data_IF_016498843222
#
_entry.id   IF_016498843222
#
_cell.length_a   1.000
_cell.length_b   1.000
_cell.length_c   1.000
_cell.angle_alpha   90.00
_cell.angle_beta   90.00
_cell.angle_gamma   90.00
#
_symmetry.space_group_name_H-M   'P 1'
#
loop_
_entity.id
_entity.type
_entity.pdbx_description
1 polymer ?
#
# COMPACT_ATOMS: atom_id res chain seq x y z
N UNK A 1 6.66 38.11 19.83
CA UNK A 1 7.27 36.78 19.39
C UNK A 1 8.69 36.81 18.25
N UNK A 2 8.95 35.15 19.31
CA UNK A 2 10.23 35.23 17.87
C UNK A 2 9.42 34.45 16.69
N UNK A 3 9.69 35.38 15.54
CA UNK A 3 9.31 34.63 14.35
C UNK A 3 10.28 33.42 13.84
N UNK A 4 11.26 33.27 13.83
CA UNK A 4 12.27 32.65 13.19
C UNK A 4 12.38 31.17 13.89
N UNK A 5 11.46 30.68 15.22
CA UNK A 5 11.11 29.89 15.59
C UNK A 5 9.92 29.10 15.25
N UNK A 6 10.18 27.91 13.88
CA UNK A 6 8.92 27.17 13.33
C UNK A 6 7.70 27.04 14.39
N UNK A 7 8.05 26.92 15.32
CA UNK A 7 6.82 26.55 16.99
C UNK A 7 5.87 27.85 16.81
N UNK A 8 6.34 28.80 16.67
CA UNK A 8 5.82 29.81 16.95
C UNK A 8 4.77 30.70 16.37
N UNK A 9 5.41 29.69 14.41
CA UNK A 9 4.24 30.04 13.61
C UNK A 9 3.24 29.29 13.01
N UNK A 10 3.11 28.01 13.42
CA UNK A 10 2.17 26.35 13.32
C UNK A 10 1.72 26.11 14.73
N UNK A 11 1.93 26.42 15.71
CA UNK A 11 1.33 26.15 16.90
C UNK A 11 0.41 27.14 17.49
N UNK A 12 -0.59 26.61 17.09
CA UNK A 12 -1.92 27.60 17.69
C UNK A 12 -2.29 28.94 18.85
N UNK A 13 -1.85 27.92 19.91
CA UNK A 13 -2.15 28.20 21.12
C UNK A 13 -0.70 28.70 21.58
N UNK A 14 -0.75 30.24 22.21
CA UNK A 14 0.44 30.77 22.43
C UNK A 14 0.32 30.71 24.63
N UNK A 15 1.67 30.90 24.74
CA UNK A 15 1.93 30.66 26.46
C UNK A 15 1.18 31.54 27.13
N UNK A 16 0.43 32.61 26.68
CA UNK A 16 -0.72 33.90 26.91
C UNK A 16 -1.87 33.40 26.76
N UNK A 17 -2.42 32.33 25.92
CA UNK A 17 -4.20 31.84 25.87
C UNK A 17 -4.31 30.87 27.04
N UNK A 18 -2.77 30.03 27.14
CA UNK A 18 -2.89 28.68 28.06
C UNK A 18 -4.00 29.28 29.17
N UNK A 19 -3.59 30.43 30.49
CA UNK A 19 -4.56 30.97 31.34
C UNK A 19 -5.77 31.08 31.09
N UNK A 20 -6.53 30.92 30.23
CA UNK A 20 -7.88 31.38 29.71
C UNK A 20 -8.42 30.28 29.64
N UNK A 21 -7.46 29.22 28.57
CA UNK A 21 -8.32 28.08 28.65
C UNK A 21 -7.90 26.98 29.75
N UNK A 22 -7.06 26.94 30.31
CA UNK A 22 -6.98 26.19 31.71
C UNK A 22 -8.22 26.84 32.26
N UNK A 23 -8.26 28.11 32.15
CA UNK A 23 -9.68 28.28 33.45
C UNK A 23 -11.05 28.34 33.05
N UNK A 24 -11.48 28.05 31.59
CA UNK A 24 -12.48 27.40 30.87
C UNK A 24 -12.80 26.03 31.25
N UNK A 25 -11.52 25.34 31.23
CA UNK A 25 -11.95 24.10 31.67
C UNK A 25 -12.17 23.37 33.05
N UNK A 26 -11.42 24.58 34.05
CA UNK A 26 -11.79 24.04 34.85
C UNK A 26 -10.71 23.36 35.57
N UNK A 27 -9.31 23.53 35.42
CA UNK A 27 -7.94 22.92 35.80
C UNK A 27 -6.93 23.84 35.92
N UNK A 28 -5.96 23.87 36.91
CA UNK A 28 -5.03 24.46 36.99
C UNK A 28 -3.93 24.28 36.25
N UNK A 29 -3.61 23.66 35.96
CA UNK A 29 -2.41 23.65 34.90
C UNK A 29 -2.54 22.50 33.71
N UNK A 30 -2.03 22.40 32.47
CA UNK A 30 -1.52 21.21 31.50
C UNK A 30 -1.14 19.90 32.28
N UNK A 31 -0.79 19.60 32.94
CA UNK A 31 -0.23 18.60 33.83
C UNK A 31 -1.31 17.84 34.83
N UNK A 32 -2.37 18.62 35.10
CA UNK A 32 -3.56 18.46 35.99
C UNK A 32 -4.37 18.19 34.71
N UNK A 33 -4.36 18.54 33.50
CA UNK A 33 -5.50 18.31 32.72
C UNK A 33 -4.96 16.97 32.11
N UNK A 34 -3.51 16.90 31.99
CA UNK A 34 -3.15 15.33 31.53
C UNK A 34 -3.72 14.54 32.40
N UNK A 35 -3.45 14.74 33.72
CA UNK A 35 -3.40 13.32 34.67
C UNK A 35 -4.89 13.28 35.07
N UNK A 36 -6.06 13.96 34.65
CA UNK A 36 -7.39 13.86 34.66
C UNK A 36 -7.62 13.00 33.49
N UNK A 37 -7.07 12.91 32.05
CA UNK A 37 -7.35 12.93 30.85
C UNK A 37 -6.29 11.15 30.49
N UNK A 38 -4.97 11.13 30.92
CA UNK A 38 -4.21 10.27 30.25
C UNK A 38 -4.45 9.08 32.15
N UNK A 39 -4.70 7.98 31.88
CA UNK A 39 -4.63 6.39 32.72
C UNK A 39 -2.99 6.59 33.31
N UNK A 40 -2.67 6.91 34.81
CA UNK A 40 -1.47 6.82 35.33
C UNK A 40 -0.91 5.97 34.77
N UNK A 41 -1.03 4.65 34.57
CA UNK A 41 -0.40 3.45 33.37
C UNK A 41 0.65 3.84 32.56
N UNK A 42 -0.41 4.56 31.82
CA UNK A 42 0.69 4.96 30.08
C UNK A 42 0.89 6.25 30.37
N UNK A 43 1.15 7.31 31.09
CA UNK A 43 1.54 8.24 31.21
C UNK A 43 2.72 8.31 31.31
N UNK A 44 3.61 8.78 30.16
CA UNK A 44 5.46 9.27 30.36
C UNK A 44 5.80 9.94 31.73
N UNK A 45 6.39 9.63 32.60
CA UNK A 45 7.25 10.46 33.48
C UNK A 45 8.10 11.34 33.74
N UNK A 46 8.62 10.90 32.58
CA UNK A 46 9.56 11.98 32.16
C UNK A 46 9.77 12.22 30.84
N UNK A 47 9.76 13.70 30.33
CA UNK A 47 9.48 14.08 28.32
C UNK A 47 10.49 13.56 27.97
N UNK A 48 10.37 13.43 26.77
CA UNK A 48 11.28 12.90 25.27
C UNK A 48 12.47 13.59 25.76
N UNK A 49 13.28 12.46 25.64
CA UNK A 49 14.84 13.29 24.84
C UNK A 49 14.64 13.64 24.06
N UNK A 50 14.42 14.75 23.13
CA UNK A 50 14.48 15.06 22.16
C UNK A 50 15.62 16.20 21.69
N UNK A 51 16.66 16.43 20.74
CA UNK A 51 17.04 17.33 20.50
C UNK A 51 16.10 18.80 20.46
N UNK A 52 17.52 20.08 20.70
CA UNK A 52 16.77 21.58 20.67
C UNK A 52 16.47 21.58 19.11
N UNK A 53 14.82 22.58 19.22
CA UNK A 53 14.66 22.60 17.66
C UNK A 53 15.46 23.87 17.20
N UNK A 54 15.17 22.96 15.77
CA UNK A 54 15.72 23.59 14.87
C UNK A 54 15.42 24.75 13.67
N UNK A 55 15.84 25.95 13.41
CA UNK A 55 15.29 27.14 12.36
C UNK A 55 15.11 26.25 11.31
N UNK A 56 14.39 26.48 10.69
CA UNK A 56 13.93 25.99 8.86
C UNK A 56 15.47 26.05 8.26
N UNK A 57 16.74 27.14 8.21
CA UNK A 57 17.64 27.38 7.58
C UNK A 57 18.49 25.92 8.24
N UNK A 58 19.04 26.15 9.69
CA UNK A 58 19.37 24.70 10.04
C UNK A 58 19.22 23.46 10.04
N UNK A 59 17.59 23.33 9.68
CA UNK A 59 17.24 22.65 9.48
C UNK A 59 17.60 21.80 8.08
N UNK A 60 17.32 22.81 6.67
CA UNK A 60 17.67 22.58 6.00
C UNK A 60 18.99 22.18 5.31
N UNK A 61 20.20 23.22 6.03
CA UNK A 61 21.29 22.77 6.37
C UNK A 61 21.63 20.92 6.85
N UNK A 62 20.92 20.71 7.92
CA UNK A 62 20.84 19.33 8.50
C UNK A 62 20.36 18.53 7.55
N UNK A 63 19.29 18.50 6.61
CA UNK A 63 18.73 17.38 5.41
C UNK A 63 19.73 17.20 4.12
N UNK A 64 20.22 18.41 4.62
CA UNK A 64 21.43 18.42 2.84
C UNK A 64 22.60 17.51 3.13
N UNK A 65 23.11 18.03 4.46
CA UNK A 65 24.20 17.55 5.54
C UNK A 65 24.05 15.28 5.49
N UNK A 66 23.00 15.47 5.74
CA UNK A 66 22.09 13.80 6.06
C UNK A 66 22.04 13.12 4.74
N UNK A 67 21.62 13.69 3.94
CA UNK A 67 21.31 13.49 2.28
C UNK A 67 22.25 13.38 1.60
N UNK A 68 23.56 14.40 1.97
CA UNK A 68 24.60 13.91 1.07
C UNK A 68 25.91 12.73 1.68
N UNK A 69 25.13 11.82 2.58
CA UNK A 69 25.77 10.32 3.12
C UNK A 69 25.69 9.18 2.24
N UNK A 70 24.11 9.41 1.36
CA UNK A 70 23.71 8.71 0.19
C UNK A 70 24.79 8.38 -0.50
N UNK A 71 25.10 7.18 -0.83
CA UNK A 71 25.93 7.14 -2.00
C UNK A 71 25.14 6.67 -3.18
N UNK A 72 24.96 7.07 -4.68
CA UNK A 72 24.28 6.68 -5.80
C UNK A 72 25.21 5.70 -6.84
N UNK A 73 24.30 4.35 -6.43
CA UNK A 73 25.35 3.48 -7.35
C UNK A 73 24.02 3.35 -8.31
N UNK A 74 25.21 2.64 -9.82
CA UNK A 74 24.47 1.90 -10.72
C UNK A 74 23.74 0.70 -10.10
N UNK A 75 22.52 0.76 -10.45
CA UNK A 75 22.04 -1.01 -9.83
C UNK A 75 21.58 -1.89 -10.57
N UNK A 76 21.84 -3.04 -10.45
CA UNK A 76 22.39 -4.30 -11.29
C UNK A 76 21.67 -5.25 -10.62
N UNK A 77 20.38 -5.04 -9.56
CA UNK A 77 19.79 -5.41 -8.87
C UNK A 77 18.48 -6.63 -9.81
N UNK A 78 17.87 -5.64 -10.72
CA UNK A 78 16.95 -6.79 -11.92
C UNK A 78 15.88 -7.04 -11.19
N UNK A 79 15.11 -8.01 -11.63
CA UNK A 79 13.88 -8.47 -11.69
C UNK A 79 13.20 -7.20 -11.23
N UNK A 80 12.28 -6.99 -11.86
CA UNK A 80 11.51 -5.74 -11.77
C UNK A 80 12.24 -4.45 -10.83
N UNK A 81 13.21 -4.39 -10.59
CA UNK A 81 13.47 -3.21 -9.73
C UNK A 81 14.79 -2.38 -10.46
N UNK A 82 14.09 -1.82 -11.61
CA UNK A 82 15.11 -0.85 -12.41
C UNK A 82 14.55 0.87 -12.18
N UNK A 83 15.89 1.58 -12.36
CA UNK A 83 15.83 2.95 -12.48
C UNK A 83 14.81 3.46 -13.59
N UNK A 84 14.06 4.47 -12.88
CA UNK A 84 13.51 5.28 -14.17
C UNK A 84 13.58 6.36 -14.38
N UNK A 85 13.01 6.89 -15.68
CA UNK A 85 12.98 8.47 -16.31
C UNK A 85 12.33 9.11 -16.50
N UNK A 86 11.87 9.91 -15.20
CA UNK A 86 11.12 10.81 -14.60
C UNK A 86 11.11 12.02 -15.85
N UNK A 87 9.94 11.95 -16.77
CA UNK A 87 9.95 12.87 -17.86
C UNK A 87 9.47 14.18 -17.18
N UNK A 88 10.29 15.60 -17.38
CA UNK A 88 10.47 16.99 -16.73
C UNK A 88 9.50 17.30 -16.60
N UNK A 89 7.68 17.24 -17.35
CA UNK A 89 6.65 17.55 -17.46
C UNK A 89 6.06 17.06 -16.47
N UNK A 90 6.37 15.96 -16.00
CA UNK A 90 5.67 14.77 -15.08
C UNK A 90 6.36 15.51 -13.71
N UNK A 91 7.54 15.71 -13.57
CA UNK A 91 8.38 16.14 -12.20
C UNK A 91 7.52 17.34 -11.93
N UNK A 92 7.67 18.64 -12.62
CA UNK A 92 6.95 19.37 -12.39
C UNK A 92 5.64 19.42 -12.20
N UNK A 93 4.66 19.08 -13.26
CA UNK A 93 3.14 19.61 -12.93
C UNK A 93 2.58 18.57 -12.06
N UNK A 94 3.34 17.96 -11.95
CA UNK A 94 2.41 16.27 -10.75
C UNK A 94 3.47 16.38 -9.27
N UNK A 95 4.38 16.25 -9.64
CA UNK A 95 5.73 15.79 -8.43
C UNK A 95 5.84 17.11 -7.21
N UNK A 96 6.04 18.26 -8.04
CA UNK A 96 6.20 19.66 -7.71
C UNK A 96 4.85 20.15 -7.43
N UNK A 97 3.98 20.04 -7.88
CA UNK A 97 2.54 20.44 -7.80
C UNK A 97 1.54 20.06 -6.13
N UNK A 98 1.40 21.33 -5.52
CA UNK A 98 1.07 21.28 -4.22
C UNK A 98 -0.24 20.46 -4.06
N UNK A 99 -0.68 20.70 -5.27
CA UNK A 99 -2.07 20.35 -5.64
C UNK A 99 -2.50 18.75 -5.68
N UNK A 100 -1.29 17.86 -6.15
CA UNK A 100 -1.12 16.80 -5.90
C UNK A 100 -0.73 16.05 -4.46
N UNK A 101 0.62 16.78 -3.86
CA UNK A 101 0.92 15.99 -3.25
C UNK A 101 0.62 16.31 -1.41
N UNK A 102 -0.29 17.65 -1.59
CA UNK A 102 -0.85 18.00 -0.31
C UNK A 102 -2.37 17.64 -0.13
N UNK A 103 -3.12 16.66 -0.93
CA UNK A 103 -3.93 16.21 -1.29
C UNK A 103 -4.69 15.32 -0.49
N UNK A 104 -5.71 15.17 0.82
CA UNK A 104 -6.13 14.74 1.62
C UNK A 104 -7.06 13.14 0.84
N UNK A 105 -6.72 12.39 1.56
CA UNK A 105 -7.42 11.03 1.00
C UNK A 105 -8.93 11.08 0.56
N UNK A 106 -9.21 10.47 -0.46
CA UNK A 106 -10.47 10.87 -1.09
C UNK A 106 -11.59 9.89 -0.80
N UNK A 107 -12.08 9.99 0.80
CA UNK A 107 -13.05 9.56 1.43
C UNK A 107 -14.50 10.38 1.45
N UNK A 108 -13.78 11.61 0.97
CA UNK A 108 -15.34 12.90 0.84
C UNK A 108 -14.70 13.42 -0.72
N UNK A 109 -15.86 13.37 -1.27
CA UNK A 109 -16.04 13.38 -2.79
C UNK A 109 -15.96 15.01 -3.20
N UNK A 110 -16.69 15.77 -2.01
CA UNK A 110 -16.52 17.41 -2.06
C UNK A 110 -15.16 17.68 -1.81
N UNK A 111 -13.97 17.14 -1.68
CA UNK A 111 -12.27 17.34 -1.19
C UNK A 111 -12.00 16.89 -2.35
N UNK A 112 -12.06 15.78 -2.79
CA UNK A 112 -11.23 15.46 -3.67
C UNK A 112 -11.77 15.25 -4.65
N UNK A 113 -12.36 15.81 -5.30
CA UNK A 113 -13.28 15.47 -7.04
C UNK A 113 -12.05 15.33 -8.02
N UNK A 114 -11.01 16.47 -8.31
CA UNK A 114 -10.36 15.99 -9.05
C UNK A 114 -9.41 15.15 -8.72
N UNK A 115 -9.07 14.41 -7.95
CA UNK A 115 -8.05 13.26 -7.40
C UNK A 115 -9.21 11.84 -8.02
N UNK A 116 -10.68 11.76 -7.64
CA UNK A 116 -11.21 10.88 -7.80
C UNK A 116 -11.61 10.92 -9.45
N UNK A 117 -11.58 11.68 -10.27
CA UNK A 117 -11.37 11.88 -11.34
C UNK A 117 -10.24 10.89 -11.90
N UNK A 118 -8.79 11.55 -11.06
CA UNK A 118 -7.83 10.44 -12.00
C UNK A 118 -7.94 9.10 -11.36
N UNK A 119 -8.25 8.95 -10.75
CA UNK A 119 -8.65 7.52 -10.15
C UNK A 119 -9.66 6.66 -11.21
N UNK A 120 -10.70 7.47 -11.78
CA UNK A 120 -12.05 6.65 -12.47
C UNK A 120 -11.04 6.78 -13.78
N UNK A 121 -10.08 7.64 -14.25
CA UNK A 121 -9.34 7.55 -15.30
C UNK A 121 -8.48 5.99 -15.39
N UNK A 122 -7.92 6.33 -14.51
CA UNK A 122 -6.96 5.16 -14.52
C UNK A 122 -7.90 3.80 -14.15
N UNK A 123 -8.54 3.41 -13.83
CA UNK A 123 -9.67 2.47 -13.39
C UNK A 123 -9.83 1.85 -14.79
N UNK A 124 -10.13 2.96 -16.05
CA UNK A 124 -10.90 3.11 -17.44
C UNK A 124 -9.55 2.83 -18.17
N UNK A 125 -8.23 3.03 -17.66
CA UNK A 125 -6.86 2.72 -18.73
C UNK A 125 -6.23 1.12 -18.20
N UNK A 126 -6.25 0.44 -17.01
CA UNK A 126 -6.37 -0.49 -16.53
C UNK A 126 -7.17 -1.57 -17.13
N UNK A 127 -8.44 -1.50 -17.23
CA UNK A 127 -9.65 -2.17 -17.75
C UNK A 127 -9.45 -2.51 -19.55
N UNK A 128 -9.27 -1.39 -20.16
CA UNK A 128 -8.61 -1.16 -21.58
C UNK A 128 -7.60 -2.20 -21.81
N UNK A 129 -5.99 -1.80 -21.30
CA UNK A 129 -4.66 -2.76 -21.26
C UNK A 129 -4.87 -3.77 -20.82
N UNK A 130 -5.92 -4.16 -19.61
CA UNK A 130 -5.92 -5.87 -19.64
C UNK A 130 -7.27 -6.65 -20.32
N UNK A 131 -8.01 -5.64 -20.98
CA UNK A 131 -8.97 -6.83 -21.77
C UNK A 131 -10.12 -7.20 -20.72
N UNK A 132 -10.05 -7.22 -19.31
CA UNK A 132 -10.81 -7.08 -18.04
C UNK A 132 -11.61 -6.16 -18.23
N UNK A 133 -13.18 -6.54 -17.49
CA UNK A 133 -14.48 -5.75 -17.76
C UNK A 133 -14.46 -5.05 -16.55
N UNK A 134 -13.46 -5.14 -15.65
CA UNK A 134 -13.90 -4.18 -14.51
C UNK A 134 -11.95 -4.11 -13.90
N UNK A 135 -11.74 -3.10 -13.41
CA UNK A 135 -10.43 -2.71 -12.33
C UNK A 135 -11.14 -2.28 -11.12
N UNK A 136 -10.26 -1.70 -10.13
CA UNK A 136 -10.49 -1.47 -8.55
C UNK A 136 -9.18 0.18 -9.10
N UNK A 137 -9.11 1.33 -7.81
CA UNK A 137 -8.76 2.11 -8.07
C UNK A 137 -7.61 2.32 -8.52
N UNK A 138 -6.87 1.48 -7.69
CA UNK A 138 -5.20 1.07 -7.36
C UNK A 138 -5.36 0.45 -5.82
N UNK A 139 -4.14 -0.05 -5.76
CA UNK A 139 -4.00 -0.70 -4.56
C UNK A 139 -2.02 -0.20 -4.27
N UNK A 140 -1.91 -0.75 -2.93
CA UNK A 140 -0.33 -0.39 -2.48
C UNK A 140 0.98 -0.73 -3.57
N UNK A 141 1.01 -1.86 -3.88
CA UNK A 141 1.53 -2.40 -4.78
C UNK A 141 1.20 -3.41 -5.71
N UNK A 142 1.82 -4.24 -6.07
CA UNK A 142 1.63 -5.60 -7.60
C UNK A 142 1.40 -6.68 -6.45
N UNK A 143 2.17 -6.88 -4.94
CA UNK A 143 2.28 -8.07 -4.34
C UNK A 143 0.85 -7.69 -3.38
N UNK A 144 0.82 -6.91 -2.87
CA UNK A 144 -0.61 -6.78 -2.19
C UNK A 144 -1.82 -6.67 -3.24
N UNK A 145 -1.56 -6.48 -4.10
CA UNK A 145 -2.86 -6.60 -5.20
C UNK A 145 -3.39 -8.00 -5.00
N UNK A 146 -1.85 -9.28 -5.57
CA UNK A 146 -2.35 -10.34 -5.46
C UNK A 146 -2.55 -11.12 -4.21
N UNK A 147 -2.64 -10.10 -3.38
CA UNK A 147 -2.77 -10.69 -1.61
C UNK A 147 -3.89 -10.52 -1.60
N UNK A 148 -4.36 -9.47 -1.62
CA UNK A 148 -6.10 -8.53 -1.62
C UNK A 148 -6.91 -9.33 -2.59
N UNK A 149 -6.41 -10.07 -3.89
CA UNK A 149 -7.64 -10.83 -4.34
C UNK A 149 -7.78 -12.51 -4.04
N UNK A 150 -6.71 -12.56 -3.49
CA UNK A 150 -6.84 -14.09 -2.83
C UNK A 150 -7.83 -13.89 -2.04
N UNK A 151 -7.74 -12.92 -0.77
CA UNK A 151 -8.83 -12.68 0.37
C UNK A 151 -9.62 -12.25 0.19
N UNK A 152 -10.02 -11.70 -1.66
CA UNK A 152 -11.21 -11.72 -1.66
C UNK A 152 -11.65 -12.56 -2.68
N UNK A 153 -10.93 -13.99 -2.81
CA UNK A 153 -11.81 -15.39 -3.55
C UNK A 153 -11.86 -16.29 -2.53
N UNK A 154 -11.41 -15.76 -1.19
CA UNK A 154 -11.36 -16.26 0.08
C UNK A 154 -12.70 -16.10 0.49
N UNK A 155 -13.14 -15.16 0.52
CA UNK A 155 -14.21 -14.54 1.12
C UNK A 155 -15.77 -14.65 -0.01
N UNK A 156 -15.09 -15.13 -1.12
CA UNK A 156 -16.24 -15.30 -1.96
C UNK A 156 -16.76 -16.75 -1.99
N UNK A 157 -15.53 -17.42 -1.39
CA UNK A 157 -16.50 -18.94 -1.30
C UNK A 157 -17.89 -19.35 -1.83
N UNK A 158 -18.04 -20.18 -2.11
CA UNK A 158 -19.53 -21.09 -2.37
C UNK A 158 -19.81 -21.37 -1.08
N UNK A 159 -20.87 -21.93 -0.57
CA UNK A 159 -21.52 -22.83 0.43
C UNK A 159 -20.95 -23.80 0.77
N UNK A 160 -20.47 -24.63 -0.54
CA UNK A 160 -20.11 -25.67 -0.78
C UNK A 160 -18.74 -25.89 -0.20
N UNK A 161 -18.24 -24.66 -0.60
CA UNK A 161 -16.39 -24.66 -0.54
C UNK A 161 -16.17 -24.44 0.88
N UNK A 162 -16.96 -23.51 0.95
CA UNK A 162 -16.94 -23.41 2.69
C UNK A 162 -17.22 -24.87 3.94
N UNK A 163 -18.21 -25.51 3.20
CA UNK A 163 -18.85 -27.01 3.58
C UNK A 163 -17.31 -28.12 3.62
N UNK A 164 -16.66 -27.33 2.33
CA UNK A 164 -15.82 -28.69 2.20
C UNK A 164 -14.25 -28.55 2.75
N UNK A 165 -14.54 -26.88 3.36
CA UNK A 165 -13.23 -26.44 3.98
C UNK A 165 -12.03 -26.20 3.11
N UNK A 166 -12.85 -25.13 1.80
CA UNK A 166 -11.82 -24.95 0.59
C UNK A 166 -10.85 -24.21 1.48
N UNK A 167 -9.33 -24.62 1.72
CA UNK A 167 -8.34 -23.42 2.48
C UNK A 167 -7.40 -23.18 1.83
N UNK A 168 -7.01 -24.00 0.73
CA UNK A 168 -6.02 -24.18 0.02
C UNK A 168 -5.77 -23.28 -1.35
N UNK A 169 -4.49 -22.05 -1.17
CA UNK A 169 -4.55 -21.05 -2.50
C UNK A 169 -3.44 -21.76 -3.16
N UNK A 170 -3.07 -22.28 -4.34
CA UNK A 170 -2.12 -22.67 -5.39
C UNK A 170 -1.68 -21.25 -5.82
N UNK A 171 -0.14 -20.80 -5.62
CA UNK A 171 0.54 -19.74 -6.44
C UNK A 171 1.43 -20.60 -7.59
N UNK A 172 1.40 -20.47 -8.43
CA UNK A 172 2.63 -20.39 -9.27
C UNK A 172 4.01 -20.14 -8.91
N UNK A 173 4.75 -21.47 -9.14
CA UNK A 173 6.24 -21.51 -8.70
C UNK A 173 7.46 -19.97 -9.31
N UNK A 174 6.74 -19.73 -10.73
CA UNK A 174 7.54 -18.59 -11.29
C UNK A 174 6.54 -17.04 -11.11
N UNK A 175 6.02 -16.93 -10.01
CA UNK A 175 5.33 -15.66 -9.46
C UNK A 175 6.96 -15.02 -8.79
N UNK A 176 6.29 -13.69 -8.36
CA UNK A 176 7.74 -12.97 -8.13
C UNK A 176 7.95 -13.78 -6.33
N UNK A 177 8.72 -13.51 -6.27
CA UNK A 177 9.51 -14.31 -4.61
C UNK A 177 8.68 -13.32 -3.60
N UNK A 178 8.82 -11.40 -4.01
CA UNK A 178 8.47 -10.39 -3.39
C UNK A 178 6.48 -10.64 -2.98
N UNK A 179 5.88 -11.13 -4.46
CA UNK A 179 4.60 -11.22 -3.95
C UNK A 179 4.40 -12.06 -3.08
N UNK A 180 4.89 -13.61 -3.58
CA UNK A 180 4.73 -14.76 -2.91
C UNK A 180 5.22 -14.44 -1.26
N UNK A 181 6.07 -13.66 -0.91
CA UNK A 181 6.10 -13.53 0.44
C UNK A 181 5.13 -12.48 1.39
N UNK A 182 4.26 -11.81 0.54
CA UNK A 182 3.04 -10.37 0.83
C UNK A 182 2.04 -11.50 1.10
N UNK A 183 1.69 -12.80 -0.46
CA UNK A 183 0.38 -13.48 -0.14
C UNK A 183 0.80 -14.46 1.39
N UNK A 184 2.00 -14.79 1.38
CA UNK A 184 2.57 -15.83 2.58
C UNK A 184 1.98 -15.31 4.39
N UNK A 185 2.67 -13.52 4.08
CA UNK A 185 2.29 -13.09 5.51
C UNK A 185 0.33 -12.56 5.71
N UNK A 186 0.02 -12.47 4.46
CA UNK A 186 -1.69 -12.18 4.43
C UNK A 186 -2.68 -13.66 4.81
N UNK A 187 -1.89 -14.57 4.06
CA UNK A 187 -2.62 -16.19 4.23
C UNK A 187 -2.45 -17.02 5.23
N UNK A 188 -1.45 -17.03 5.62
CA UNK A 188 -1.13 -18.11 6.72
C UNK A 188 -2.15 -17.48 8.24
N UNK A 189 -1.78 -16.38 8.69
CA UNK A 189 -2.41 -15.98 9.73
C UNK A 189 -4.10 -16.08 9.83
N UNK A 190 -4.21 -16.54 8.65
CA UNK A 190 -5.75 -16.65 8.17
C UNK A 190 -6.14 -18.52 8.40
N UNK A 191 -5.02 -19.12 8.60
CA UNK A 191 -5.45 -20.71 8.59
C UNK A 191 -5.13 -20.83 6.69
N UNK A 192 -4.86 -20.18 6.31
CA UNK A 192 -5.09 -20.13 4.53
C UNK A 192 -3.62 -21.25 4.13
N UNK A 193 -3.58 -22.65 3.77
CA UNK A 193 -2.34 -23.37 3.01
C UNK A 193 -2.09 -22.44 1.68
N UNK A 194 -0.92 -21.84 1.53
CA UNK A 194 -0.84 -21.14 0.32
C UNK A 194 0.62 -23.16 -0.74
N UNK A 195 0.15 -23.35 -1.37
CA UNK A 195 1.01 -24.30 -2.28
C UNK A 195 1.36 -24.03 -3.33
N UNK A 196 2.86 -24.06 -3.22
CA UNK A 196 3.52 -23.54 -4.94
C UNK A 196 4.38 -24.74 -5.22
N UNK A 197 3.70 -24.28 -6.80
CA UNK A 197 4.10 -25.39 -7.81
C UNK A 197 4.03 -25.43 -9.19
N UNK A 198 4.30 -26.16 -9.81
CA UNK A 198 4.54 -25.98 -11.42
C UNK A 198 2.97 -26.37 -11.71
N UNK A 199 2.26 -24.47 -12.87
CA UNK A 199 1.15 -24.87 -12.72
C UNK A 199 0.76 -25.96 -14.25
N UNK A 200 1.41 -26.52 -14.61
CA UNK A 200 1.49 -27.23 -15.55
C UNK A 200 0.93 -28.89 -14.99
N UNK A 201 1.58 -29.21 -13.84
CA UNK A 201 1.25 -30.71 -13.48
C UNK A 201 0.39 -30.74 -12.31
N UNK A 202 0.26 -29.22 -11.40
CA UNK A 202 -1.10 -29.23 -10.53
C UNK A 202 -2.28 -29.92 -11.02
N UNK A 203 -2.42 -30.49 -9.73
CA UNK A 203 -3.70 -31.05 -9.83
C UNK A 203 -4.77 -30.45 -8.83
N UNK A 204 -5.48 -29.52 -9.31
CA UNK A 204 -6.55 -29.10 -8.45
C UNK A 204 -7.67 -30.29 -7.96
N UNK A 205 -7.76 -29.51 -6.23
CA UNK A 205 -8.51 -30.67 -5.49
C UNK A 205 -9.75 -29.81 -5.03
N UNK A 206 -10.76 -30.19 -3.87
CA UNK A 206 -11.57 -29.82 -3.86
C UNK A 206 -11.67 -28.82 -2.42
N UNK A 207 -10.35 -28.74 -2.00
CA UNK A 207 -9.66 -27.75 -1.04
C UNK A 207 -9.13 -26.71 -1.39
N UNK A 208 -8.94 -26.43 -2.86
CA UNK A 208 -8.42 -24.97 -3.47
C UNK A 208 -9.67 -24.20 -3.82
N UNK A 209 -9.22 -23.13 -3.64
CA UNK A 209 -10.26 -22.36 -3.30
C UNK A 209 -9.83 -21.09 -4.36
N UNK A 210 -8.75 -21.05 -4.79
CA UNK A 210 -8.25 -20.08 -6.00
C UNK A 210 -6.78 -20.45 -6.77
N UNK A 211 -6.68 -19.79 -7.17
CA UNK A 211 -4.75 -20.17 -8.23
C UNK A 211 -4.60 -18.61 -8.56
N UNK A 212 -3.19 -18.63 -8.51
CA UNK A 212 -2.46 -17.17 -8.81
C UNK A 212 -1.32 -18.08 -10.06
N UNK A 213 -1.29 -16.90 -10.63
CA UNK A 213 -0.02 -16.80 -11.77
C UNK A 213 0.15 -15.49 -12.33
N UNK A 214 1.26 -15.57 -12.77
CA UNK A 214 2.11 -14.31 -13.39
C UNK A 214 2.48 -14.00 -14.58
N UNK A 215 1.93 -12.66 -15.69
CA UNK A 215 2.30 -12.87 -16.48
C UNK A 215 2.73 -11.80 -17.26
N UNK A 216 4.16 -11.33 -17.60
CA UNK A 216 5.15 -12.61 -17.75
C UNK A 216 5.36 -12.65 -16.72
N UNK A 217 6.16 -14.28 -16.61
CA UNK A 217 6.78 -15.13 -15.54
C UNK A 217 7.69 -14.47 -14.61
N UNK A 218 8.50 -14.09 -13.84
CA UNK A 218 9.44 -13.81 -13.34
C UNK A 218 10.90 -13.82 -14.17
N UNK A 219 11.01 -15.18 -15.11
CA UNK A 219 11.82 -15.01 -15.73
C UNK A 219 11.87 -14.31 -16.97
N UNK A 220 10.60 -13.77 -17.64
CA UNK A 220 9.99 -12.84 -18.58
C UNK A 220 9.46 -13.95 -19.65
N UNK A 221 9.35 -14.98 -19.29
CA UNK A 221 8.62 -16.04 -20.18
C UNK A 221 7.13 -15.97 -20.32
N UNK A 222 6.88 -15.98 -21.38
CA UNK A 222 5.19 -15.84 -21.74
C UNK A 222 4.72 -17.20 -21.86
N UNK A 223 3.86 -17.22 -21.34
CA UNK A 223 3.06 -19.10 -21.26
C UNK A 223 1.29 -18.29 -21.58
N UNK A 224 1.07 -19.57 -22.23
CA UNK A 224 -0.41 -19.72 -22.40
C UNK A 224 -1.10 -20.55 -21.18
N UNK A 225 -1.83 -19.54 -20.43
CA UNK A 225 -2.57 -20.44 -19.33
C UNK A 225 -3.81 -21.07 -19.50
N UNK A 226 -4.46 -20.75 -20.98
CA UNK A 226 -6.04 -21.14 -21.13
C UNK A 226 -6.00 -22.58 -20.58
N UNK A 227 -5.14 -23.62 -21.01
CA UNK A 227 -5.82 -25.15 -20.00
C UNK A 227 -5.48 -25.16 -18.91
N UNK A 228 -5.20 -24.57 -18.16
CA UNK A 228 -4.93 -24.39 -16.31
C UNK A 228 -5.93 -23.70 -16.30
N UNK A 229 -6.53 -22.75 -16.92
CA UNK A 229 -7.71 -21.96 -16.86
C UNK A 229 -8.96 -22.58 -16.48
N UNK A 230 -9.19 -23.35 -17.16
CA UNK A 230 -10.15 -24.77 -17.67
C UNK A 230 -10.23 -25.77 -16.82
N UNK A 231 -8.76 -25.98 -16.56
CA UNK A 231 -8.79 -27.31 -15.17
C UNK A 231 -9.22 -26.39 -13.90
N UNK A 232 -8.81 -25.56 -13.54
CA UNK A 232 -8.86 -24.82 -12.51
C UNK A 232 -10.74 -24.35 -12.22
N UNK A 233 -10.91 -23.82 -12.95
CA UNK A 233 -12.98 -23.67 -13.04
C UNK A 233 -13.52 -24.86 -13.13
N UNK A 234 -12.75 -25.77 -13.85
CA UNK A 234 -13.53 -27.44 -13.54
C UNK A 234 -13.61 -27.93 -12.26
N UNK A 235 -12.12 -27.86 -11.44
CA UNK A 235 -11.48 -28.68 -10.32
C UNK A 235 -12.22 -27.97 -9.05
N UNK A 236 -12.57 -26.66 -9.27
CA UNK A 236 -12.73 -25.86 -7.89
C UNK A 236 -14.42 -24.98 -8.23
N UNK A 237 -14.96 -25.65 -9.14
CA UNK A 237 -16.87 -25.03 -8.81
C UNK A 237 -16.33 -23.35 -8.92
N UNK A 238 -15.10 -22.70 -9.34
CA UNK A 238 -15.15 -21.38 -9.41
C UNK A 238 -16.07 -20.90 -10.66
N UNK A 239 -17.13 -20.17 -9.84
CA UNK A 239 -18.18 -19.62 -11.01
C UNK A 239 -17.83 -18.31 -11.60
N UNK A 240 -16.56 -17.71 -11.54
CA UNK A 240 -16.07 -16.77 -12.18
C UNK A 240 -14.19 -16.97 -12.21
N UNK A 241 -13.87 -16.07 -13.50
CA UNK A 241 -11.97 -15.80 -12.92
C UNK A 241 -12.17 -14.79 -13.14
N UNK A 242 -11.32 -14.24 -11.76
CA UNK A 242 -10.98 -13.01 -11.26
C UNK A 242 -9.46 -13.02 -12.23
N UNK A 243 -9.42 -12.44 -13.17
CA UNK A 243 -8.13 -12.25 -13.69
C UNK A 243 -7.48 -11.39 -13.10
N UNK A 244 -6.37 -11.48 -11.97
CA UNK A 244 -5.11 -10.28 -11.68
C UNK A 244 -4.04 -10.48 -12.68
N UNK A 245 -4.19 -9.10 -13.55
CA UNK A 245 -2.73 -8.37 -14.07
C UNK A 245 -2.31 -7.52 -13.21
N UNK A 246 -1.22 -8.11 -12.23
CA UNK A 246 -0.26 -6.75 -12.07
C UNK A 246 0.77 -6.80 -13.05
N UNK A 247 0.15 -5.66 -14.07
CA UNK A 247 1.24 -4.54 -14.86
C UNK A 247 2.67 -4.26 -13.83
N UNK A 248 3.37 -4.54 -13.72
CA UNK A 248 4.90 -3.85 -13.69
C UNK A 248 4.86 -2.92 -14.13
N UNK A 249 4.57 -1.44 -13.98
CA UNK A 249 4.75 -0.42 -14.63
C UNK A 249 6.53 -0.34 -14.85
N UNK A 250 7.46 -0.88 -15.45
CA UNK A 250 8.74 -0.78 -15.62
C UNK A 250 8.88 -2.00 -16.65
N UNK A 251 8.37 -1.49 -17.78
CA UNK A 251 9.63 -1.46 -19.53
C UNK A 251 9.52 -0.49 -19.46
N UNK A 252 10.90 -0.31 -20.03
CA UNK A 252 11.39 0.77 -20.92
C UNK A 252 11.18 0.64 -22.41
N UNK A 253 10.83 1.77 -22.74
CA UNK A 253 10.50 1.93 -24.13
C UNK A 253 12.05 2.21 -24.71
#
# INVERSE_FOLDING_TARGET
MDTNKFVNRHVGISAEDIPSMLQAIGVKSVDELIDQTIPSDIRLKEPLNLPEPMTEREFAEHISELASKNEVFTSYIGMGWYDTVCPAPIQRNVFENPVWYTSYTPYQAEVSQGRLEALLNFQTVIAELTGLPLANCSLLDEATAAAEAATMFYGSRSRAQVKAEANTLFVDENVFASTLAVINTRMIPQGIKVVVGDYKTFEFTPDVFGAIVQYPNADGSIEDYKEFIVRANAGTELSGTVALTATVADEPL
#
